data_IF_576609041070
#
_entry.id   IF_576609041070
#
_cell.length_a   1.000
_cell.length_b   1.000
_cell.length_c   1.000
_cell.angle_alpha   90.00
_cell.angle_beta   90.00
_cell.angle_gamma   90.00
#
_symmetry.space_group_name_H-M   'P 1'
#
loop_
_entity.id
_entity.type
_entity.pdbx_description
1 polymer ?
#
# COMPACT_ATOMS: atom_id res chain seq x y z
N UNK A 1 38.94 -6.14 -60.97
CA UNK A 1 39.34 -4.83 -61.82
C UNK A 1 37.36 -4.57 -61.68
N UNK A 2 36.95 -3.51 -61.95
CA UNK A 2 35.37 -3.64 -62.29
C UNK A 2 34.09 -3.59 -61.46
N UNK A 3 33.57 -2.98 -60.49
CA UNK A 3 32.36 -1.93 -60.54
C UNK A 3 31.57 -2.02 -60.73
N UNK A 4 30.03 -0.95 -60.18
CA UNK A 4 29.21 -0.26 -60.14
C UNK A 4 28.12 -1.38 -59.51
N UNK A 5 26.83 -1.27 -59.03
CA UNK A 5 25.92 -0.42 -58.66
C UNK A 5 24.77 -0.30 -59.12
N UNK A 6 23.52 -0.27 -58.26
CA UNK A 6 22.27 0.54 -58.47
C UNK A 6 20.89 -0.04 -59.29
N UNK A 7 20.12 -0.14 -58.41
CA UNK A 7 18.48 0.11 -58.89
C UNK A 7 18.34 -0.75 -59.67
N UNK A 8 16.95 -1.21 -59.75
CA UNK A 8 15.29 -0.55 -59.14
C UNK A 8 14.24 -1.64 -59.25
N UNK A 9 13.20 -1.42 -58.38
CA UNK A 9 11.66 -1.53 -58.85
C UNK A 9 11.22 -3.03 -59.33
N UNK A 10 10.35 -3.35 -58.85
CA UNK A 10 8.62 -3.06 -58.28
C UNK A 10 7.82 -4.26 -57.80
N UNK A 11 7.34 -4.75 -57.11
CA UNK A 11 6.14 -5.21 -56.34
C UNK A 11 5.93 -5.50 -54.80
N UNK A 12 5.00 -5.05 -54.10
CA UNK A 12 4.25 -5.67 -53.23
C UNK A 12 3.14 -6.04 -53.53
N UNK A 13 1.62 -6.96 -52.63
CA UNK A 13 2.09 -6.73 -51.38
C UNK A 13 1.64 -8.19 -50.42
N UNK A 14 2.09 -7.64 -49.23
CA UNK A 14 0.74 -8.47 -48.24
C UNK A 14 1.42 -8.81 -46.90
N UNK A 15 0.71 -8.05 -45.68
CA UNK A 15 1.03 -8.68 -44.19
C UNK A 15 1.34 -9.84 -43.73
N UNK A 16 2.00 -9.25 -42.88
CA UNK A 16 1.94 -10.39 -41.21
C UNK A 16 3.28 -9.58 -40.45
N UNK A 17 2.16 -8.88 -39.73
CA UNK A 17 2.97 -8.89 -38.16
C UNK A 17 2.31 -10.05 -37.81
N UNK A 18 3.22 -10.44 -36.90
CA UNK A 18 2.87 -10.93 -35.50
C UNK A 18 4.20 -10.92 -34.78
N UNK A 19 5.22 -9.98 -34.01
CA UNK A 19 6.64 -9.78 -33.54
C UNK A 19 6.45 -8.84 -32.39
N UNK A 20 5.48 -7.52 -31.93
CA UNK A 20 5.83 -6.93 -30.99
C UNK A 20 5.37 -7.15 -29.57
N UNK A 21 4.32 -8.03 -29.59
CA UNK A 21 3.45 -8.30 -28.48
C UNK A 21 4.27 -9.45 -27.62
N UNK A 22 4.83 -10.00 -27.74
CA UNK A 22 5.86 -11.13 -27.17
C UNK A 22 7.07 -10.53 -26.64
N UNK A 23 7.22 -9.25 -26.83
CA UNK A 23 8.54 -8.42 -26.33
C UNK A 23 8.45 -7.50 -24.97
N UNK A 24 6.64 -7.46 -24.97
CA UNK A 24 6.38 -6.34 -23.67
C UNK A 24 6.53 -7.13 -22.66
N UNK A 25 6.50 -8.47 -22.40
CA UNK A 25 6.55 -9.09 -21.31
C UNK A 25 7.93 -9.65 -20.57
N UNK A 26 9.00 -9.02 -21.32
CA UNK A 26 10.39 -9.51 -20.88
C UNK A 26 11.62 -7.98 -20.30
N UNK A 27 10.61 -7.46 -19.59
CA UNK A 27 11.75 -6.65 -19.22
C UNK A 27 12.02 -6.88 -17.89
N UNK A 28 13.05 -7.56 -17.67
CA UNK A 28 13.03 -7.60 -15.63
C UNK A 28 13.10 -6.78 -15.16
N UNK A 29 12.85 -6.93 -13.87
CA UNK A 29 12.18 -5.89 -12.74
C UNK A 29 14.03 -5.88 -12.29
N UNK A 30 14.39 -4.59 -12.24
CA UNK A 30 15.45 -4.18 -12.49
C UNK A 30 16.51 -3.27 -12.83
N UNK A 31 15.96 -3.12 -14.27
CA UNK A 31 16.46 -2.22 -15.45
C UNK A 31 16.03 -0.47 -14.76
N UNK A 32 17.09 0.42 -14.54
CA UNK A 32 16.63 1.83 -14.72
C UNK A 32 15.94 2.06 -16.18
N UNK A 33 14.59 2.93 -15.91
CA UNK A 33 14.27 3.13 -17.12
C UNK A 33 14.92 4.09 -18.02
N UNK A 34 15.29 3.14 -19.25
CA UNK A 34 15.72 3.40 -20.46
C UNK A 34 14.85 4.73 -20.87
N UNK A 35 15.62 6.05 -20.94
CA UNK A 35 14.63 7.15 -21.07
C UNK A 35 14.90 6.86 -22.83
N UNK A 36 14.04 5.93 -23.57
CA UNK A 36 13.76 5.96 -25.04
C UNK A 36 13.02 7.00 -24.99
N UNK A 37 13.12 7.27 -26.19
CA UNK A 37 12.55 8.70 -26.68
C UNK A 37 10.86 7.96 -27.16
N UNK A 38 10.30 8.84 -26.69
CA UNK A 38 8.56 8.79 -27.45
C UNK A 38 8.62 8.59 -28.68
N UNK A 39 7.74 7.33 -29.47
CA UNK A 39 8.29 7.44 -31.25
C UNK A 39 6.48 8.73 -31.33
N UNK A 40 7.06 9.58 -32.38
CA UNK A 40 5.88 9.92 -32.97
C UNK A 40 4.80 9.27 -33.36
N UNK A 41 3.68 9.81 -32.48
CA UNK A 41 2.25 9.72 -32.27
C UNK A 41 2.15 8.45 -31.57
N UNK A 42 3.18 8.02 -29.83
CA UNK A 42 3.01 7.58 -28.83
C UNK A 42 2.55 8.73 -27.85
N UNK A 43 1.31 8.47 -27.12
CA UNK A 43 0.76 8.86 -26.09
C UNK A 43 2.27 9.00 -25.01
N UNK A 44 1.97 10.37 -24.71
CA UNK A 44 3.11 10.57 -23.82
C UNK A 44 2.33 10.93 -21.98
N UNK A 45 3.08 10.98 -21.02
CA UNK A 45 2.86 11.40 -20.01
C UNK A 45 3.24 12.57 -19.75
N UNK A 46 2.49 13.28 -18.48
CA UNK A 46 2.65 14.83 -18.09
C UNK A 46 4.17 15.05 -17.77
N UNK A 47 5.31 14.22 -18.37
CA UNK A 47 6.93 13.93 -17.73
C UNK A 47 7.54 13.78 -19.05
N UNK A 48 6.59 13.53 -20.23
CA UNK A 48 7.58 13.11 -22.06
C UNK A 48 7.85 11.93 -21.84
N UNK A 49 6.85 10.74 -20.73
CA UNK A 49 7.05 9.25 -21.02
C UNK A 49 6.10 8.94 -21.73
N UNK A 50 6.52 7.66 -22.31
CA UNK A 50 5.74 7.03 -23.14
C UNK A 50 4.60 6.12 -22.30
N UNK A 51 3.43 6.31 -22.81
CA UNK A 51 2.17 5.35 -21.36
C UNK A 51 1.29 4.64 -22.66
N UNK A 52 0.53 3.68 -22.16
CA UNK A 52 -0.49 3.23 -23.25
C UNK A 52 -1.30 3.88 -23.16
N UNK A 53 -2.53 3.93 -24.00
CA UNK A 53 -3.50 4.44 -24.19
C UNK A 53 -4.40 4.55 -23.09
N UNK A 54 -4.83 3.34 -22.79
CA UNK A 54 -5.42 2.64 -21.16
C UNK A 54 -5.12 3.47 -19.95
N UNK A 55 -3.60 3.99 -19.62
CA UNK A 55 -2.92 4.23 -18.96
C UNK A 55 -3.36 6.18 -19.20
N UNK A 56 -3.14 6.58 -20.15
CA UNK A 56 -3.56 8.25 -20.79
C UNK A 56 -4.83 8.39 -20.48
N UNK A 57 -5.77 7.17 -20.80
CA UNK A 57 -7.32 8.06 -20.18
C UNK A 57 -7.71 7.40 -19.07
N UNK A 58 -6.94 7.08 -18.38
CA UNK A 58 -7.33 6.41 -16.40
C UNK A 58 -6.38 8.04 -16.10
N UNK A 59 -5.61 8.55 -16.61
CA UNK A 59 -4.81 9.47 -15.86
C UNK A 59 -5.63 10.94 -16.37
N UNK A 60 -6.12 10.96 -17.34
CA UNK A 60 -6.84 11.98 -18.03
C UNK A 60 -8.56 11.85 -16.97
N UNK A 61 -8.76 11.13 -16.85
CA UNK A 61 -9.79 11.00 -15.87
C UNK A 61 -9.49 11.31 -14.45
N UNK A 62 -8.71 10.80 -13.85
CA UNK A 62 -8.38 11.60 -12.91
C UNK A 62 -8.04 12.77 -12.81
N UNK A 63 -7.48 13.52 -13.24
CA UNK A 63 -7.15 14.70 -13.92
C UNK A 63 -8.16 15.71 -13.79
N UNK A 64 -9.19 15.23 -14.64
CA UNK A 64 -10.81 15.82 -14.36
C UNK A 64 -11.06 16.21 -12.89
N UNK A 65 -11.14 14.92 -12.33
CA UNK A 65 -11.90 14.76 -11.08
C UNK A 65 -10.55 15.95 -9.83
N UNK A 66 -9.55 16.49 -10.27
CA UNK A 66 -8.88 17.30 -9.08
C UNK A 66 -9.50 18.54 -9.26
N UNK A 67 -10.63 19.27 -9.84
CA UNK A 67 -10.98 20.35 -9.74
C UNK A 67 -9.83 21.92 -9.96
N UNK A 68 -8.47 21.55 -10.96
CA UNK A 68 -7.71 22.47 -11.33
C UNK A 68 -6.44 22.35 -10.18
N UNK A 69 -6.09 21.37 -9.06
CA UNK A 69 -5.09 20.77 -8.19
C UNK A 69 -4.23 20.66 -9.38
N UNK A 70 -2.95 21.00 -9.25
CA UNK A 70 -2.33 20.26 -10.31
C UNK A 70 -1.34 19.32 -9.32
N UNK A 71 -0.90 18.01 -9.77
CA UNK A 71 -0.21 17.41 -9.13
C UNK A 71 1.61 17.74 -9.09
N UNK A 72 1.99 17.45 -7.83
CA UNK A 72 3.25 17.28 -8.11
C UNK A 72 4.11 15.94 -8.80
N UNK A 73 5.29 16.01 -8.98
CA UNK A 73 6.12 14.96 -9.61
C UNK A 73 5.85 13.38 -9.07
N UNK A 74 5.64 13.79 -7.61
CA UNK A 74 5.83 12.61 -6.61
C UNK A 74 4.28 12.17 -6.41
N UNK A 75 3.56 12.96 -6.47
CA UNK A 75 2.26 12.41 -6.19
C UNK A 75 1.39 12.10 -7.96
N UNK A 76 2.18 12.16 -9.04
CA UNK A 76 2.11 12.13 -10.29
C UNK A 76 2.55 10.43 -10.64
N UNK A 77 3.87 10.00 -10.05
CA UNK A 77 4.58 8.90 -10.46
C UNK A 77 4.24 7.91 -9.62
N UNK A 78 3.32 8.26 -8.19
CA UNK A 78 2.51 7.51 -7.51
C UNK A 78 1.08 7.13 -8.58
N UNK A 79 0.53 8.08 -8.61
CA UNK A 79 -0.76 7.77 -9.71
C UNK A 79 -0.53 7.40 -10.74
N UNK A 80 0.69 6.90 -11.39
CA UNK A 80 0.64 6.50 -12.66
C UNK A 80 0.84 5.16 -12.06
N UNK A 81 1.94 4.99 -11.23
CA UNK A 81 1.76 3.45 -10.72
C UNK A 81 0.79 2.87 -10.28
N UNK A 82 -0.05 3.60 -9.71
CA UNK A 82 -1.34 2.73 -8.85
C UNK A 82 -2.29 2.80 -10.50
N UNK A 83 -2.56 3.47 -11.35
CA UNK A 83 -2.88 3.39 -12.51
C UNK A 83 -2.40 2.05 -13.29
N UNK A 84 -0.96 1.69 -13.29
CA UNK A 84 -0.52 0.78 -14.08
C UNK A 84 -0.52 -0.79 -13.58
N UNK A 85 -1.79 -0.68 -12.51
CA UNK A 85 -1.82 -1.65 -11.29
C UNK A 85 -2.69 -2.83 -12.55
N UNK A 86 -2.74 -4.37 -12.62
CA UNK A 86 -3.62 -5.31 -13.04
C UNK A 86 -5.10 -4.64 -11.59
N UNK A 87 -6.03 -4.32 -13.10
CA UNK A 87 -7.39 -4.38 -12.50
C UNK A 87 -7.89 -5.35 -11.62
N UNK A 88 -8.82 -5.66 -10.72
CA UNK A 88 -9.55 -6.38 -10.05
C UNK A 88 -10.61 -6.27 -10.70
N UNK A 89 -11.14 -7.53 -11.24
CA UNK A 89 -12.04 -7.99 -12.27
C UNK A 89 -13.47 -7.26 -11.41
N UNK A 90 -13.72 -7.57 -10.28
CA UNK A 90 -15.02 -7.32 -9.32
C UNK A 90 -14.42 -6.92 -7.79
N UNK A 91 -15.95 -6.15 -7.71
CA UNK A 91 -15.83 -5.37 -5.96
C UNK A 91 -15.40 -3.69 -6.52
N UNK A 92 -15.97 -3.20 -4.65
CA UNK A 92 -15.76 -1.67 -4.85
C UNK A 92 -14.20 -1.29 -5.33
N UNK A 93 -13.31 -2.08 -4.96
CA UNK A 93 -11.98 -2.31 -5.02
C UNK A 93 -11.31 -1.77 -6.49
N UNK A 94 -12.26 -2.03 -7.18
CA UNK A 94 -11.94 -2.86 -8.66
C UNK A 94 -11.57 -1.04 -9.16
N UNK A 95 -11.91 -0.06 -8.60
CA UNK A 95 -12.00 1.39 -8.98
C UNK A 95 -10.78 2.40 -9.04
N UNK A 96 -9.55 1.60 -9.23
CA UNK A 96 -8.38 1.81 -9.38
C UNK A 96 -7.94 3.69 -9.29
N UNK A 97 -9.15 4.11 -10.25
CA UNK A 97 -9.48 5.60 -10.34
C UNK A 97 -9.74 5.91 -9.06
N UNK A 98 -10.92 5.81 -8.50
CA UNK A 98 -11.33 6.43 -7.26
C UNK A 98 -10.53 6.31 -5.73
N UNK A 99 -9.72 5.09 -6.31
CA UNK A 99 -8.74 5.42 -5.29
C UNK A 99 -7.70 6.56 -5.17
N UNK A 100 -7.33 6.60 -6.93
CA UNK A 100 -6.07 7.21 -7.19
C UNK A 100 -6.45 8.60 -7.16
N UNK A 101 -7.70 8.83 -7.39
CA UNK A 101 -8.66 10.07 -7.27
C UNK A 101 -8.61 10.81 -5.68
N UNK A 102 -8.97 9.70 -5.09
CA UNK A 102 -8.54 10.26 -3.59
C UNK A 102 -7.12 10.49 -3.06
N UNK A 103 -6.39 9.79 -3.38
CA UNK A 103 -4.94 10.18 -3.04
C UNK A 103 -4.28 11.35 -3.64
N UNK A 104 -5.46 11.56 -5.04
CA UNK A 104 -4.94 13.23 -5.51
C UNK A 104 -5.46 14.21 -5.36
N UNK A 105 -6.11 14.19 -4.66
CA UNK A 105 -7.22 15.05 -4.02
C UNK A 105 -6.69 15.62 -2.55
N UNK A 106 -6.50 14.19 -1.50
CA UNK A 106 -5.82 14.33 -0.43
C UNK A 106 -4.29 14.90 -0.24
N UNK A 107 -3.75 14.45 -1.07
CA UNK A 107 -2.22 14.94 -1.17
C UNK A 107 -1.40 14.02 -0.60
N UNK A 108 -0.57 13.76 -0.61
CA UNK A 108 0.64 12.87 0.53
C UNK A 108 0.99 13.60 1.69
N UNK A 109 0.14 14.57 1.90
CA UNK A 109 0.01 14.88 3.60
C UNK A 109 -1.33 15.57 4.03
N UNK A 110 -1.91 15.15 4.65
CA UNK A 110 -2.72 16.40 5.09
C UNK A 110 -3.16 15.22 6.87
N UNK A 111 -2.06 15.69 8.34
CA UNK A 111 -2.35 16.48 8.66
C UNK A 111 -1.37 16.96 9.80
N UNK A 112 -0.84 18.06 10.01
CA UNK A 112 0.33 18.38 10.42
C UNK A 112 1.50 18.23 10.96
N UNK A 113 2.50 18.17 9.94
CA UNK A 113 4.08 18.01 9.79
C UNK A 113 4.37 17.92 8.61
N UNK A 114 5.07 18.95 8.01
CA UNK A 114 6.80 18.28 6.77
C UNK A 114 6.86 16.94 6.51
N UNK A 115 6.23 15.83 6.36
CA UNK A 115 6.52 14.50 5.86
C UNK A 115 7.44 14.83 4.66
N UNK A 116 8.66 14.78 4.57
CA UNK A 116 9.47 14.76 3.28
C UNK A 116 9.64 12.97 3.18
N UNK A 117 8.46 12.66 2.62
CA UNK A 117 8.49 11.38 2.22
C UNK A 117 9.40 11.46 1.01
N UNK A 118 10.73 10.67 1.23
CA UNK A 118 11.28 10.91 -0.09
C UNK A 118 10.94 10.04 -1.63
N UNK A 119 11.40 10.71 -2.57
CA UNK A 119 10.95 10.11 -3.81
C UNK A 119 11.22 8.44 -4.07
N UNK A 120 12.16 8.31 -3.68
CA UNK A 120 12.60 6.57 -3.90
C UNK A 120 11.74 6.18 -2.43
N UNK A 121 11.51 6.33 -1.17
CA UNK A 121 10.69 5.60 -0.91
C UNK A 121 9.30 5.28 -1.34
N UNK A 122 8.40 6.59 -1.16
CA UNK A 122 7.05 6.41 -2.90
C UNK A 122 7.47 5.18 -3.88
N UNK A 123 8.71 5.51 -4.61
CA UNK A 123 8.62 3.86 -5.53
C UNK A 123 9.08 3.01 -4.67
N UNK A 124 9.60 2.79 -3.88
CA UNK A 124 9.44 1.62 -3.40
C UNK A 124 8.16 1.12 -2.52
N UNK A 125 7.74 1.44 -2.14
CA UNK A 125 6.22 1.83 -1.28
C UNK A 125 5.06 1.22 -2.67
N UNK A 126 5.27 1.77 -4.09
CA UNK A 126 4.64 1.52 -4.69
C UNK A 126 4.60 0.05 -5.83
N UNK A 127 6.33 -0.44 -5.64
CA UNK A 127 6.97 -1.64 -6.10
C UNK A 127 6.31 -2.92 -5.10
N UNK A 128 6.21 -2.59 -3.79
CA UNK A 128 5.62 -2.97 -3.22
C UNK A 128 4.42 -3.27 -2.91
N UNK A 129 3.69 -2.36 -3.10
CA UNK A 129 2.26 -2.59 -3.79
C UNK A 129 1.59 -3.39 -4.96
N UNK A 130 2.59 -3.52 -5.77
CA UNK A 130 2.61 -4.27 -6.77
C UNK A 130 2.82 -5.60 -6.53
N UNK A 131 3.69 -6.08 -5.87
CA UNK A 131 4.35 -7.03 -5.58
C UNK A 131 3.28 -7.96 -4.64
N UNK A 132 3.03 -7.57 -3.98
CA UNK A 132 1.75 -7.64 -2.51
C UNK A 132 0.28 -8.13 -3.31
N UNK A 133 0.27 -7.29 -4.40
CA UNK A 133 -1.21 -7.21 -5.04
C UNK A 133 -1.22 -8.90 -6.11
N UNK A 134 0.34 -8.71 -6.63
CA UNK A 134 0.29 -10.25 -7.14
C UNK A 134 0.41 -10.97 -6.32
N UNK A 135 1.29 -11.36 -5.24
CA UNK A 135 1.42 -12.71 -4.42
C UNK A 135 0.36 -12.97 -3.69
N UNK A 136 -0.30 -11.67 -2.97
CA UNK A 136 -1.11 -12.19 -1.94
C UNK A 136 -3.01 -12.12 -2.57
N UNK A 137 -3.02 -11.62 -3.82
CA UNK A 137 -4.15 -11.28 -4.28
C UNK A 137 -5.15 -10.30 -3.58
N UNK A 138 -4.19 -9.65 -2.63
CA UNK A 138 -4.75 -8.18 -2.07
C UNK A 138 -5.24 -7.00 -3.08
N UNK A 139 -6.60 -6.49 -2.91
CA UNK A 139 -6.82 -5.14 -3.72
C UNK A 139 -5.51 -4.11 -3.42
N UNK A 140 -5.26 -3.59 -4.50
CA UNK A 140 -3.78 -2.85 -4.16
C UNK A 140 -4.70 -1.57 -3.27
N UNK A 141 -5.40 -1.01 -3.19
CA UNK A 141 -6.47 0.24 -2.61
C UNK A 141 -6.65 -0.14 -0.99
N UNK A 142 -6.52 -1.53 -0.73
CA UNK A 142 -7.01 -1.72 0.45
C UNK A 142 -5.35 -1.14 1.57
N UNK A 143 -4.30 -1.71 0.82
CA UNK A 143 -2.80 -1.80 0.89
C UNK A 143 -2.80 -0.14 1.41
N UNK A 144 -3.04 0.49 0.24
CA UNK A 144 -1.98 1.58 0.06
C UNK A 144 -3.32 2.79 0.98
N UNK A 145 -4.32 2.47 1.08
CA UNK A 145 -5.11 3.69 1.73
C UNK A 145 -5.04 3.31 3.66
N UNK A 146 -4.92 1.51 3.93
CA UNK A 146 -4.15 1.76 4.98
C UNK A 146 -3.20 2.28 5.28
N UNK A 147 -1.87 2.02 4.52
CA UNK A 147 -0.62 2.58 4.82
C UNK A 147 -0.90 3.98 5.06
N UNK A 148 -1.38 4.67 3.72
CA UNK A 148 -1.53 6.34 3.62
C UNK A 148 -2.18 6.88 5.26
N UNK A 149 -3.35 6.00 5.45
CA UNK A 149 -4.05 6.39 7.17
C UNK A 149 -3.00 6.17 8.17
N UNK A 150 -2.19 5.47 8.32
CA UNK A 150 -1.33 4.74 9.51
C UNK A 150 0.08 5.21 9.65
N UNK A 151 0.52 5.57 8.50
CA UNK A 151 1.81 6.59 8.44
C UNK A 151 1.81 7.57 7.62
N UNK A 152 1.07 8.08 6.92
CA UNK A 152 1.12 9.09 5.75
C UNK A 152 2.43 8.84 4.58
N UNK A 153 2.32 7.14 4.83
CA UNK A 153 3.23 6.50 3.54
C UNK A 153 5.23 7.17 3.99
N UNK A 154 5.19 7.51 5.69
CA UNK A 154 6.42 7.48 6.33
C UNK A 154 6.66 6.38 6.80
N UNK A 155 7.97 6.45 6.43
CA UNK A 155 8.44 4.92 6.89
C UNK A 155 8.87 5.24 8.30
N UNK A 156 9.23 6.39 8.27
CA UNK A 156 9.97 6.80 10.30
C UNK A 156 8.70 7.05 11.01
N UNK A 157 7.49 6.59 10.65
CA UNK A 157 6.71 6.77 11.82
C UNK A 157 6.58 6.08 12.53
N UNK A 158 5.90 6.03 14.11
CA UNK A 158 6.54 5.60 15.25
C UNK A 158 5.10 6.10 16.07
N UNK A 159 4.58 5.22 16.60
CA UNK A 159 2.82 5.82 17.25
C UNK A 159 3.67 5.33 18.93
N UNK A 160 2.73 6.94 19.80
CA UNK A 160 3.45 6.83 20.92
C UNK A 160 3.07 6.05 21.76
N UNK A 161 1.85 5.58 21.34
CA UNK A 161 0.45 4.78 22.45
C UNK A 161 0.65 3.13 22.30
N UNK A 162 0.67 3.17 20.65
CA UNK A 162 0.96 1.19 20.62
C UNK A 162 2.21 0.91 20.20
N UNK A 163 3.17 1.73 19.90
CA UNK A 163 4.79 1.15 19.87
C UNK A 163 4.78 1.00 18.37
N UNK A 164 3.30 1.22 17.42
CA UNK A 164 3.85 0.30 16.49
C UNK A 164 4.75 1.01 15.27
N UNK A 165 4.97 0.80 13.92
CA UNK A 165 5.79 1.11 13.59
C UNK A 165 5.78 1.30 11.87
N UNK A 166 6.46 2.00 11.26
CA UNK A 166 6.49 2.01 9.99
C UNK A 166 5.58 2.33 9.00
N UNK A 167 5.57 1.68 7.65
CA UNK A 167 4.61 2.14 6.71
C UNK A 167 2.96 1.64 7.20
N UNK A 168 3.02 0.96 7.49
CA UNK A 168 1.74 -0.48 7.97
C UNK A 168 1.59 -0.28 9.35
N UNK A 169 2.57 0.65 10.47
CA UNK A 169 2.12 0.54 11.87
C UNK A 169 1.77 -0.59 12.81
N UNK A 170 3.01 -1.06 12.08
CA UNK A 170 3.52 -2.99 12.64
C UNK A 170 3.93 -3.15 14.06
N UNK A 171 3.13 -3.40 15.25
CA UNK A 171 4.29 -3.60 16.58
C UNK A 171 5.40 -4.58 16.53
N UNK A 172 6.44 -4.56 17.05
CA UNK A 172 7.52 -5.60 16.89
C UNK A 172 6.60 -6.89 17.34
N UNK A 173 5.74 -7.31 18.65
CA UNK A 173 5.59 -8.30 18.63
C UNK A 173 4.43 -8.94 17.39
N UNK A 174 3.56 -8.13 16.90
CA UNK A 174 2.51 -8.48 15.76
C UNK A 174 3.50 -8.70 14.32
N UNK A 175 4.55 -8.00 14.36
CA UNK A 175 5.61 -8.73 13.29
C UNK A 175 6.29 -9.65 13.53
N UNK A 176 6.64 -10.12 14.65
CA UNK A 176 7.79 -11.15 14.95
C UNK A 176 6.27 -12.41 14.91
N UNK A 177 5.29 -12.20 15.45
CA UNK A 177 4.12 -13.10 15.16
C UNK A 177 3.92 -13.87 13.73
N UNK A 178 3.57 -12.94 13.08
CA UNK A 178 3.55 -12.64 11.47
C UNK A 178 4.76 -13.71 10.83
N UNK A 179 6.10 -13.25 11.30
CA UNK A 179 7.10 -13.78 10.44
C UNK A 179 7.01 -15.29 11.28
N UNK A 180 6.76 -15.87 12.36
CA UNK A 180 6.03 -17.28 12.74
C UNK A 180 5.74 -17.93 12.18
N UNK A 181 4.19 -17.22 11.63
CA UNK A 181 3.00 -17.62 11.38
C UNK A 181 3.19 -17.72 9.50
N UNK A 182 3.92 -17.04 8.95
CA UNK A 182 4.45 -17.02 7.32
C UNK A 182 5.69 -18.77 7.38
N UNK A 183 6.20 -18.58 8.30
CA UNK A 183 6.83 -20.26 8.49
C UNK A 183 6.08 -21.23 8.44
N UNK A 184 5.06 -21.22 9.45
CA UNK A 184 4.31 -22.39 9.96
C UNK A 184 3.04 -22.53 8.82
N UNK A 185 2.55 -21.65 8.00
CA UNK A 185 1.47 -21.69 7.31
C UNK A 185 2.48 -22.12 5.61
N UNK A 186 2.13 -22.79 5.23
CA UNK A 186 3.07 -23.12 3.65
C UNK A 186 2.50 -22.09 2.63
N UNK A 187 1.07 -22.10 2.59
CA UNK A 187 0.63 -21.32 1.37
C UNK A 187 0.75 -19.72 1.80
N UNK A 188 0.83 -19.31 2.80
CA UNK A 188 1.27 -17.91 3.33
C UNK A 188 2.78 -17.41 3.11
N UNK A 189 3.55 -18.77 3.63
CA UNK A 189 5.12 -18.42 3.30
C UNK A 189 5.29 -18.51 2.02
N UNK A 190 4.02 -19.57 0.88
CA UNK A 190 4.71 -19.39 -0.51
C UNK A 190 4.31 -17.66 -1.39
N UNK A 191 3.42 -17.56 -0.83
CA UNK A 191 2.72 -15.94 -1.26
C UNK A 191 4.10 -15.29 -1.00
N UNK A 192 4.35 -14.72 0.38
CA UNK A 192 5.51 -14.05 1.03
C UNK A 192 6.69 -14.74 0.11
N UNK A 193 7.28 -15.91 -0.45
CA UNK A 193 8.48 -15.76 -1.25
C UNK A 193 8.43 -14.88 -2.88
N UNK A 194 6.95 -15.42 -3.11
CA UNK A 194 6.73 -14.57 -4.51
C UNK A 194 6.10 -13.40 -4.06
N UNK A 195 6.00 -12.62 -3.38
CA UNK A 195 6.31 -11.52 -2.96
C UNK A 195 7.61 -10.55 -3.06
N UNK A 196 8.37 -11.76 -2.08
CA UNK A 196 10.33 -10.80 -2.06
C UNK A 196 10.45 -11.16 -3.60
N UNK A 197 10.53 -12.12 -4.28
CA UNK A 197 11.05 -12.54 -5.68
C UNK A 197 10.22 -11.26 -6.65
N UNK A 198 9.44 -11.07 -6.44
CA UNK A 198 8.83 -10.07 -7.49
C UNK A 198 9.43 -8.40 -6.96
N UNK A 199 10.57 -8.43 -5.84
CA UNK A 199 11.28 -7.37 -5.59
C UNK A 199 12.48 -7.94 -5.87
N UNK A 200 13.07 -8.65 -5.98
CA UNK A 200 14.60 -8.91 -6.49
C UNK A 200 14.81 -9.34 -5.06
N UNK A 201 14.12 -9.39 -4.29
CA UNK A 201 14.91 -9.54 -2.79
C UNK A 201 14.65 -11.16 -2.20
N UNK A 202 15.03 -11.16 -0.87
CA UNK A 202 14.94 -12.45 -0.40
C UNK A 202 14.44 -12.46 0.86
N UNK A 203 13.46 -13.28 1.22
CA UNK A 203 12.99 -13.78 2.68
C UNK A 203 13.69 -13.38 3.69
N UNK A 204 13.52 -12.30 4.37
CA UNK A 204 13.91 -12.06 5.73
C UNK A 204 13.76 -13.73 6.51
N UNK A 205 14.55 -13.92 6.49
CA UNK A 205 15.36 -15.63 7.88
C UNK A 205 14.89 -14.98 8.96
N UNK A 206 14.94 -13.94 9.50
CA UNK A 206 14.82 -13.76 10.95
C UNK A 206 14.14 -11.91 10.64
N UNK A 207 12.87 -11.54 11.93
CA UNK A 207 12.64 -10.39 12.03
C UNK A 207 13.49 -9.58 12.92
N UNK A 208 13.72 -8.53 12.93
CA UNK A 208 14.79 -7.62 13.68
C UNK A 208 13.56 -6.35 13.75
N UNK A 209 13.28 -6.60 15.13
CA UNK A 209 11.83 -5.10 15.59
C UNK A 209 13.54 -3.71 16.00
N UNK A 210 12.78 -2.87 16.27
CA UNK A 210 13.31 -1.40 16.79
C UNK A 210 12.89 -1.54 18.45
N UNK A 211 13.67 -2.33 19.47
CA UNK A 211 13.22 -1.92 21.12
C UNK A 211 13.90 -0.89 21.28
N UNK A 212 15.13 -0.55 20.98
CA UNK A 212 15.81 0.58 20.75
C UNK A 212 14.80 2.08 20.73
N UNK A 213 14.25 2.03 19.72
CA UNK A 213 13.39 3.18 19.67
C UNK A 213 12.26 3.31 20.56
N UNK A 214 11.74 1.93 20.76
CA UNK A 214 10.75 2.24 21.90
C UNK A 214 11.50 2.51 23.33
N UNK A 215 12.71 2.64 23.61
CA UNK A 215 13.05 2.81 25.03
C UNK A 215 12.91 4.42 24.51
N UNK A 216 14.17 5.04 23.50
CA UNK A 216 13.88 6.76 23.64
C UNK A 216 12.47 6.99 23.13
N UNK A 217 11.32 6.62 22.88
CA UNK A 217 10.14 7.05 22.41
C UNK A 217 9.22 7.33 23.83
N UNK A 218 9.79 6.33 24.91
CA UNK A 218 9.34 6.19 26.63
C UNK A 218 9.88 7.09 26.93
N UNK A 219 11.45 7.56 26.95
CA UNK A 219 12.55 8.39 27.59
C UNK A 219 11.92 9.59 26.69
N UNK A 220 11.21 10.02 25.76
CA UNK A 220 10.70 11.41 25.41
C UNK A 220 9.39 11.59 25.71
N UNK A 221 8.53 10.81 26.42
CA UNK A 221 7.61 10.86 27.06
C UNK A 221 7.71 11.15 28.02
N UNK A 222 8.53 10.26 29.05
CA UNK A 222 8.73 10.74 30.20
C UNK A 222 9.46 11.91 30.54
N UNK A 223 10.36 12.75 29.60
CA UNK A 223 10.56 13.53 29.76
C UNK A 223 9.61 14.89 29.82
N UNK A 224 8.85 15.02 28.56
CA UNK A 224 7.77 15.52 28.41
C UNK A 224 6.53 15.85 29.83
N UNK A 225 6.62 14.34 30.71
CA UNK A 225 5.82 14.54 31.80
C UNK A 225 6.52 15.04 33.12
N UNK A 226 7.50 15.24 32.93
CA UNK A 226 8.92 15.72 33.91
C UNK A 226 8.97 17.28 33.91
N UNK A 227 8.74 17.73 32.35
CA UNK A 227 8.39 19.10 32.26
C UNK A 227 10.03 19.51 31.88
N UNK A 228 10.78 18.15 31.46
CA UNK A 228 12.13 18.52 30.65
C UNK A 228 11.80 20.14 29.91
N UNK A 229 13.17 20.38 29.51
CA UNK A 229 13.62 21.50 28.71
C UNK A 229 13.05 20.93 27.78
N UNK A 230 13.17 22.13 26.18
CA UNK A 230 12.21 22.05 25.10
C UNK A 230 14.24 21.63 24.42
N UNK A 231 14.78 21.66 24.45
CA UNK A 231 15.92 21.39 24.02
C UNK A 231 16.98 19.65 24.31
N UNK A 232 16.20 18.88 25.84
CA UNK A 232 16.65 18.11 25.77
C UNK A 232 15.26 16.94 25.49
N UNK A 233 13.82 17.44 25.07
CA UNK A 233 13.15 16.09 24.39
C UNK A 233 13.81 16.86 23.48
N UNK A 234 14.03 17.60 22.23
CA UNK A 234 14.59 17.98 21.13
C UNK A 234 16.08 16.68 20.59
N UNK A 235 17.15 17.03 21.45
CA UNK A 235 17.87 15.95 21.58
C UNK A 235 17.72 14.70 21.32
N UNK A 236 16.90 13.75 22.19
CA UNK A 236 15.88 12.68 21.89
C UNK A 236 15.32 11.98 21.21
N UNK A 237 14.92 13.03 20.26
CA UNK A 237 13.65 13.53 19.10
C UNK A 237 15.35 13.22 17.81
N UNK A 238 16.15 13.41 18.08
CA UNK A 238 17.35 13.99 17.28
C UNK A 238 18.10 12.19 17.36
N UNK A 239 18.08 12.16 18.76
CA UNK A 239 18.74 10.26 18.76
C UNK A 239 17.76 9.49 18.29
N UNK A 240 16.08 9.39 18.59
CA UNK A 240 15.22 8.55 17.90
C UNK A 240 15.71 8.32 16.11
N UNK A 241 15.67 9.86 15.69
CA UNK A 241 15.79 9.55 14.13
C UNK A 241 16.66 9.27 13.67
N UNK A 242 17.85 9.73 14.76
CA UNK A 242 18.97 8.28 14.07
C UNK A 242 18.70 7.17 14.36
N UNK A 243 18.71 6.85 15.32
CA UNK A 243 18.70 4.86 15.30
C UNK A 243 17.33 4.18 14.28
N UNK A 244 16.38 4.97 13.73
CA UNK A 244 15.43 4.60 12.49
C UNK A 244 16.07 4.85 11.54
N UNK A 245 17.62 5.72 11.22
CA UNK A 245 17.71 6.27 10.17
C UNK A 245 19.26 5.27 10.03
N UNK A 246 19.69 4.57 11.27
CA UNK A 246 20.53 3.06 11.01
C UNK A 246 20.37 1.86 10.12
N UNK A 247 18.64 1.66 10.40
CA UNK A 247 18.45 0.22 10.25
C UNK A 247 17.15 0.46 9.56
N UNK A 248 16.62 1.63 9.10
CA UNK A 248 15.75 1.56 7.90
C UNK A 248 15.44 0.86 6.49
N UNK A 249 16.92 0.65 5.79
CA UNK A 249 16.94 0.38 4.98
C UNK A 249 17.58 -1.34 4.88
N UNK A 250 17.68 -1.85 6.23
CA UNK A 250 18.32 -3.14 6.26
C UNK A 250 17.02 -4.23 6.49
N UNK A 251 17.06 -5.07 5.08
CA UNK A 251 16.33 -6.11 5.14
C UNK A 251 15.97 -6.94 6.43
N UNK A 252 14.35 -7.21 6.68
CA UNK A 252 13.78 -8.04 7.70
C UNK A 252 14.00 -6.72 8.46
N UNK A 253 14.01 -5.36 8.70
CA UNK A 253 13.97 -4.43 9.97
C UNK A 253 12.85 -3.83 9.63
N UNK A 254 12.04 -3.56 10.95
CA UNK A 254 10.38 -3.25 10.83
C UNK A 254 10.31 -1.65 10.37
N UNK A 255 11.76 -0.83 9.86
CA UNK A 255 11.29 0.23 9.35
C UNK A 255 11.81 0.19 7.55
N UNK A 256 12.02 -0.84 7.45
CA UNK A 256 12.50 -1.51 5.70
C UNK A 256 11.27 -1.05 5.10
N UNK A 257 10.77 -0.56 4.13
CA UNK A 257 9.46 -0.35 2.99
C UNK A 257 9.10 -1.67 3.14
N UNK A 258 9.91 -2.55 2.30
CA UNK A 258 9.21 -3.87 1.47
C UNK A 258 8.86 -4.66 2.70
N UNK A 259 9.77 -5.04 3.61
CA UNK A 259 9.65 -6.10 4.46
C UNK A 259 8.47 -5.37 5.71
N UNK A 260 8.30 -3.95 6.05
CA UNK A 260 7.17 -3.53 6.97
C UNK A 260 5.33 -3.86 6.10
N UNK A 261 5.90 -3.40 4.48
CA UNK A 261 4.50 -3.66 3.94
C UNK A 261 4.27 -4.70 3.27
N UNK A 262 5.51 -5.57 3.53
CA UNK A 262 5.08 -7.07 3.04
C UNK A 262 4.41 -7.97 4.38
N UNK A 263 4.69 -7.36 5.74
CA UNK A 263 4.48 -8.27 7.28
C UNK A 263 2.75 -7.70 7.05
N UNK A 264 2.56 -6.42 6.64
CA UNK A 264 1.55 -5.94 6.77
C UNK A 264 0.27 -6.78 5.82
N UNK A 265 0.38 -6.90 4.43
CA UNK A 265 -0.11 -7.85 3.48
C UNK A 265 -0.16 -8.59 3.49
N UNK A 266 0.57 -9.45 4.21
CA UNK A 266 0.77 -10.91 4.98
C UNK A 266 -0.06 -10.92 5.93
N UNK A 267 -0.35 -10.15 6.78
CA UNK A 267 -1.54 -10.02 8.48
C UNK A 267 -2.36 -9.69 7.68
N UNK A 268 -2.58 -8.91 6.52
CA UNK A 268 -3.91 -8.94 6.30
C UNK A 268 -4.47 -9.76 5.47
N UNK A 269 -3.81 -10.81 4.87
CA UNK A 269 -4.67 -11.69 4.05
C UNK A 269 -4.69 -12.99 4.56
N UNK A 270 -3.38 -13.02 5.73
CA UNK A 270 -4.11 -14.07 6.74
C UNK A 270 -5.50 -13.69 7.77
N UNK A 271 -5.82 -12.23 7.61
CA UNK A 271 -7.48 -12.17 8.57
C UNK A 271 -8.43 -12.41 7.28
N UNK A 272 -7.79 -12.17 6.38
CA UNK A 272 -9.08 -12.39 5.56
C UNK A 272 -9.07 -13.69 5.07
N UNK A 273 -8.42 -14.36 5.09
CA UNK A 273 -8.40 -15.86 4.48
C UNK A 273 -8.19 -16.97 5.31
N UNK A 274 -7.73 -16.50 6.42
CA UNK A 274 -7.27 -17.55 7.61
C UNK A 274 -8.67 -17.57 8.73
N UNK A 275 -8.93 -16.02 9.40
CA UNK A 275 -9.46 -15.84 10.18
C UNK A 275 -11.05 -15.27 10.05
N UNK A 276 -11.03 -14.90 8.78
CA UNK A 276 -12.64 -14.16 8.35
C UNK A 276 -13.06 -14.65 7.18
N UNK A 277 -12.61 -16.28 7.19
CA UNK A 277 -13.30 -16.43 5.47
C UNK A 277 -14.82 -16.84 5.17
N UNK A 278 -15.37 -16.69 6.24
CA UNK A 278 -16.84 -16.49 6.16
C UNK A 278 -17.75 -15.46 6.18
N UNK A 279 -16.66 -14.16 5.64
CA UNK A 279 -17.34 -12.76 5.40
C UNK A 279 -17.53 -12.89 3.76
N UNK A 280 -18.41 -12.37 3.26
CA UNK A 280 -19.11 -12.51 2.13
C UNK A 280 -19.97 -11.45 1.76
N UNK A 281 -19.57 -10.60 0.45
CA UNK A 281 -19.27 -10.74 -0.64
C UNK A 281 -17.55 -10.44 0.03
N UNK A 282 -16.42 -10.48 -1.20
CA UNK A 282 -15.43 -10.19 -0.96
C UNK A 282 -14.78 -9.24 -0.36
N UNK A 283 -14.98 -7.96 -0.96
CA UNK A 283 -14.75 -6.69 -0.42
C UNK A 283 -15.29 -6.53 0.99
N UNK A 284 -16.63 -7.12 1.41
CA UNK A 284 -17.07 -6.62 2.82
C UNK A 284 -15.84 -7.92 3.57
N UNK A 285 -15.54 -9.18 3.47
CA UNK A 285 -13.84 -9.52 4.14
C UNK A 285 -12.79 -8.50 3.95
N UNK A 286 -12.48 -7.67 3.69
CA UNK A 286 -11.10 -7.03 2.95
C UNK A 286 -12.09 -5.69 3.91
N UNK A 287 -13.23 -5.05 4.08
CA UNK A 287 -13.03 -4.12 5.02
C UNK A 287 -13.58 -4.93 6.87
N UNK A 288 -13.90 -5.71 6.73
CA UNK A 288 -13.92 -6.21 8.07
C UNK A 288 -12.31 -6.91 8.46
N UNK A 289 -10.97 -7.34 7.25
CA UNK A 289 -10.10 -7.24 7.80
C UNK A 289 -9.31 -6.51 8.23
N UNK A 290 -9.43 -4.41 7.72
CA UNK A 290 -8.83 -3.42 8.06
C UNK A 290 -9.47 -3.37 8.96
N UNK A 291 -10.44 -3.30 9.72
CA UNK A 291 -11.29 -3.25 11.29
C UNK A 291 -10.54 -4.05 12.06
N UNK A 292 -10.39 -5.45 11.71
CA UNK A 292 -9.59 -6.56 12.39
C UNK A 292 -8.05 -6.14 13.04
N UNK A 293 -7.23 -5.71 11.91
CA UNK A 293 -6.31 -5.21 11.69
C UNK A 293 -5.89 -4.30 12.44
N UNK A 294 -6.99 -3.34 12.73
CA UNK A 294 -6.26 -2.10 14.35
C UNK A 294 -7.32 -2.47 15.58
N UNK A 295 -8.30 -2.89 15.58
CA UNK A 295 -8.96 -3.11 16.65
C UNK A 295 -9.20 -4.56 17.30
N UNK A 296 -8.62 -5.27 16.12
CA UNK A 296 -7.85 -6.81 16.66
C UNK A 296 -9.46 -7.60 16.49
N UNK A 297 -9.04 -9.45 16.17
CA UNK A 297 -9.77 -9.68 15.72
C UNK A 297 -11.20 -10.43 16.48
N UNK A 298 -10.85 -9.91 18.00
CA UNK A 298 -12.24 -10.07 18.89
C UNK A 298 -12.84 -9.05 18.33
N UNK A 299 -12.73 -7.93 18.59
CA UNK A 299 -13.75 -7.23 17.91
C UNK A 299 -14.53 -7.08 16.39
N UNK A 300 -13.86 -7.57 15.52
CA UNK A 300 -14.74 -8.43 14.22
C UNK A 300 -15.30 -9.28 14.51
N UNK A 301 -15.22 -10.31 15.53
CA UNK A 301 -15.94 -11.35 16.10
C UNK A 301 -16.75 -11.05 16.93
N UNK A 302 -17.13 -9.80 17.32
CA UNK A 302 -18.38 -9.06 18.21
C UNK A 302 -19.08 -8.18 17.37
N UNK A 303 -18.44 -8.04 16.35
CA UNK A 303 -19.60 -7.56 15.48
C UNK A 303 -20.34 -8.52 14.77
N UNK A 304 -19.65 -9.75 14.19
CA UNK A 304 -20.32 -10.21 13.16
C UNK A 304 -21.06 -11.26 14.42
N UNK A 305 -20.81 -11.69 15.20
CA UNK A 305 -21.62 -12.41 16.29
C UNK A 305 -21.80 -11.88 17.08
N UNK A 306 -22.00 -11.01 17.82
CA UNK A 306 -22.64 -10.14 18.56
C UNK A 306 -23.81 -9.14 18.18
N UNK A 307 -23.16 -8.36 17.03
CA UNK A 307 -24.46 -7.79 16.85
C UNK A 307 -25.42 -7.72 15.65
N UNK A 308 -24.43 -8.51 14.69
CA UNK A 308 -25.18 -9.74 13.72
C UNK A 308 -25.96 -10.78 13.96
N UNK A 309 -25.85 -11.47 15.17
CA UNK A 309 -26.16 -12.93 15.44
C UNK A 309 -25.53 -14.05 14.53
N UNK A 310 -24.51 -13.42 13.41
CA UNK A 310 -23.75 -14.14 12.85
C UNK A 310 -22.86 -13.77 11.40
N UNK A 311 -22.59 -15.18 10.43
CA UNK A 311 -22.14 -14.30 9.43
C UNK A 311 -23.03 -13.92 8.33
N UNK A 312 -24.38 -14.73 8.58
CA UNK A 312 -25.14 -14.61 7.47
C UNK A 312 -25.82 -13.62 7.60
N UNK A 313 -26.55 -13.22 8.82
CA UNK A 313 -26.95 -11.62 8.98
C UNK A 313 -26.00 -10.66 8.63
N UNK A 314 -24.91 -10.95 8.75
CA UNK A 314 -23.49 -10.33 8.88
C UNK A 314 -23.56 -9.87 7.29
N UNK A 315 -23.68 -10.80 6.44
CA UNK A 315 -23.37 -10.68 5.01
C UNK A 315 -24.50 -9.95 4.48
N UNK A 316 -26.08 -10.33 5.18
CA UNK A 316 -26.83 -9.80 4.80
C UNK A 316 -27.19 -8.15 4.59
N UNK A 317 -26.02 -7.68 5.58
CA UNK A 317 -26.28 -6.07 5.61
C UNK A 317 -25.31 -5.04 4.60
N UNK A 318 -25.79 -3.95 3.94
CA UNK A 318 -24.33 -3.25 3.45
C UNK A 318 -23.58 -2.62 4.15
N UNK A 319 -22.82 -2.53 3.65
CA UNK A 319 -21.60 -1.97 4.46
C UNK A 319 -21.44 -0.81 5.05
N UNK A 320 -22.10 0.11 4.49
CA UNK A 320 -22.44 1.30 5.08
C UNK A 320 -23.45 1.24 6.67
N UNK A 321 -24.44 -0.20 6.44
CA UNK A 321 -25.18 0.21 7.51
C UNK A 321 -24.12 -0.54 8.68
N UNK A 322 -23.07 -1.66 8.40
CA UNK A 322 -22.18 -2.24 8.96
C UNK A 322 -21.47 -1.52 9.46
N UNK A 323 -20.50 -0.65 8.62
CA UNK A 323 -20.01 0.20 9.51
C UNK A 323 -19.79 1.83 9.76
N UNK A 324 -21.56 1.86 10.23
CA UNK A 324 -22.00 3.39 10.68
C UNK A 324 -21.53 3.26 12.32
N UNK A 325 -21.89 4.99 12.49
CA UNK A 325 -21.64 4.98 13.97
C UNK A 325 -22.88 4.37 14.86
N UNK A 326 -23.95 3.78 14.14
CA UNK A 326 -25.36 3.72 14.89
C UNK A 326 -24.96 1.74 15.18
N UNK A 327 -24.19 1.27 14.70
CA UNK A 327 -23.33 -0.58 14.66
C UNK A 327 -22.28 -0.10 15.52
N UNK A 328 -21.42 0.46 15.50
CA UNK A 328 -20.35 1.03 16.46
C UNK A 328 -20.42 1.05 17.75
N UNK A 329 -21.86 1.90 17.84
CA UNK A 329 -22.27 2.27 19.02
C UNK A 329 -22.65 1.00 20.16
N UNK A 330 -23.03 0.17 18.95
CA UNK A 330 -23.51 -1.36 19.71
C UNK A 330 -21.79 -2.39 20.28
N UNK A 331 -21.10 -1.88 19.62
CA UNK A 331 -19.87 -2.16 19.95
C UNK A 331 -19.24 -1.65 21.76
N UNK A 332 -18.80 -2.67 22.36
CA UNK A 332 -18.18 -2.46 23.75
C UNK A 332 -17.03 -1.47 23.75
N UNK A 333 -16.66 -0.95 22.49
CA UNK A 333 -15.94 -0.08 22.08
C UNK A 333 -15.45 1.14 23.18
N UNK A 334 -14.38 1.70 23.53
CA UNK A 334 -14.38 2.88 23.94
C UNK A 334 -14.53 4.22 22.65
N UNK A 335 -15.35 5.36 22.90
CA UNK A 335 -15.30 6.08 21.58
C UNK A 335 -13.90 6.88 20.92
N UNK A 336 -13.12 6.75 21.28
CA UNK A 336 -11.64 6.48 20.98
C UNK A 336 -11.58 5.27 19.23
N UNK A 337 -11.70 4.50 20.11
CA UNK A 337 -12.18 2.95 19.38
C UNK A 337 -12.83 2.64 18.33
N UNK A 338 -14.27 3.54 18.63
CA UNK A 338 -15.08 3.60 17.85
C UNK A 338 -14.70 4.66 16.44
N UNK A 339 -14.12 5.81 17.32
CA UNK A 339 -13.58 6.56 15.77
C UNK A 339 -12.95 6.02 14.76
N UNK A 340 -11.72 5.71 15.50
CA UNK A 340 -11.00 4.49 14.75
C UNK A 340 -11.43 3.74 13.65
N UNK A 341 -12.43 2.77 14.42
CA UNK A 341 -12.66 1.75 13.41
C UNK A 341 -13.54 2.53 11.92
N UNK A 342 -14.68 3.70 12.54
CA UNK A 342 -14.90 4.35 11.45
C UNK A 342 -14.18 5.02 10.72
N UNK A 343 -13.09 5.33 11.06
CA UNK A 343 -12.51 6.26 10.17
C UNK A 343 -11.33 5.27 9.23
N UNK A 344 -10.75 4.16 10.14
CA UNK A 344 -10.54 3.02 8.55
C UNK A 344 -11.52 2.67 7.57
N UNK A 345 -12.27 2.29 7.86
CA UNK A 345 -13.53 1.62 7.24
C UNK A 345 -13.87 2.75 5.73
N UNK A 346 -14.21 3.73 6.50
CA UNK A 346 -14.42 4.41 5.86
C UNK A 346 -13.94 5.25 4.99
N UNK A 347 -11.81 5.12 5.49
CA UNK A 347 -10.87 5.52 4.11
C UNK A 347 -10.77 4.85 3.06
N UNK A 348 -10.86 3.53 3.89
CA UNK A 348 -11.00 2.05 2.36
C UNK A 348 -12.19 2.34 1.75
N UNK A 349 -13.83 2.70 2.37
CA UNK A 349 -14.39 2.47 1.62
C UNK A 349 -14.76 3.93 0.68
N UNK A 350 -13.74 5.11 0.50
CA UNK A 350 -14.10 6.48 0.14
C UNK A 350 -13.00 6.15 -0.88
N UNK A 351 -11.64 5.05 -0.55
CA UNK A 351 -10.88 4.72 -1.51
C UNK A 351 -11.37 3.61 -2.46
N UNK A 352 -12.36 2.80 -2.41
CA UNK A 352 -12.93 2.18 -3.25
C UNK A 352 -14.35 2.59 -4.37
N UNK A 353 -14.44 3.83 -4.20
CA UNK A 353 -15.02 4.49 -5.38
C UNK A 353 -16.32 4.10 -4.80
N UNK A 354 -17.40 4.91 -5.09
CA UNK A 354 -18.97 4.45 -5.50
C UNK A 354 -19.53 4.22 -6.95
#
# INVERSE_FOLDING_TARGET
MKTLLLSAVLAAPAFATPALDQLRGLVPVGSPALDVPAMPGQEVDALGRPVSPETRRAYDRILRSLNGRRLSPREYDLLLALINQPAVPSGPFKDRDALVTHFAKSGVGLRGSKANVADSDLWRLVRAARAASVAYKIPPAVLMCLTFRESGFDRGASAWTTSAKGVGQLTNGAAGDMVARIQKNPELGRQTREYASLLGASMPTKFNGAPDVDAITREIADLRKAGASPAAIEAKKKARAAAIAAHKDEAGHIYNIETNFGLTAAYLTYLRRDRLPEVTPEDLGWYTAVAAYNQGLGTANELIYKVYAGAADYNARPADEIFSAATAAKLTLTPERQHEMLGEVGSVQRCAGR
#
